data_IF_642124987761
#
_entry.id   IF_642124987761
#
_cell.length_a   1.000
_cell.length_b   1.000
_cell.length_c   1.000
_cell.angle_alpha   90.00
_cell.angle_beta   90.00
_cell.angle_gamma   90.00
#
_symmetry.space_group_name_H-M   'P 1'
#
loop_
_entity.id
_entity.type
_entity.pdbx_description
1 polymer ?
#
# COMPACT_ATOMS: atom_id res chain seq x y z
N UNK A 1 -74.82 -3.43 -52.01
CA UNK A 1 -73.76 -2.40 -51.37
C UNK A 1 -72.96 -2.79 -50.45
N UNK A 2 -72.06 -3.66 -50.31
CA UNK A 2 -71.13 -5.15 -49.03
C UNK A 2 -70.60 -3.68 -48.34
N UNK A 3 -70.34 -3.47 -47.28
CA UNK A 3 -69.57 -2.85 -46.17
C UNK A 3 -68.05 -2.78 -46.38
N UNK A 4 -67.30 -1.74 -46.17
CA UNK A 4 -65.61 -1.83 -46.18
C UNK A 4 -65.40 -2.95 -45.04
N UNK A 5 -64.37 -3.62 -45.88
CA UNK A 5 -63.09 -4.18 -44.34
C UNK A 5 -62.41 -3.46 -43.53
N UNK A 6 -62.82 -3.31 -42.81
CA UNK A 6 -61.76 -2.93 -41.48
C UNK A 6 -60.34 -3.52 -41.21
N UNK A 7 -58.97 -3.06 -40.84
CA UNK A 7 -58.35 -3.64 -40.53
C UNK A 7 -57.55 -3.70 -39.49
N UNK A 8 -56.78 -5.25 -39.27
CA UNK A 8 -57.15 -5.82 -37.90
C UNK A 8 -55.83 -4.97 -36.83
N UNK A 9 -56.31 -4.42 -35.30
CA UNK A 9 -55.55 -3.58 -34.47
C UNK A 9 -54.63 -5.16 -34.16
N UNK A 10 -52.84 -4.63 -33.77
CA UNK A 10 -52.32 -5.76 -33.38
C UNK A 10 -52.15 -4.53 -31.89
N UNK A 11 -52.36 -5.82 -31.20
CA UNK A 11 -52.39 -5.70 -29.52
C UNK A 11 -50.79 -5.55 -29.16
N UNK A 12 -50.50 -3.89 -28.81
CA UNK A 12 -49.80 -3.65 -27.54
C UNK A 12 -49.50 -4.26 -26.90
N UNK A 13 -48.78 -5.48 -26.59
CA UNK A 13 -48.25 -6.02 -25.30
C UNK A 13 -47.01 -6.18 -25.06
N UNK A 14 -46.28 -5.60 -24.62
CA UNK A 14 -44.65 -5.30 -24.82
C UNK A 14 -44.01 -4.49 -23.22
N UNK A 15 -45.17 -4.55 -22.04
CA UNK A 15 -44.03 -4.22 -20.75
C UNK A 15 -43.33 -5.13 -20.26
N UNK A 16 -44.41 -6.50 -20.39
CA UNK A 16 -43.87 -7.10 -19.26
C UNK A 16 -42.22 -7.94 -19.39
N UNK A 17 -42.18 -8.15 -21.08
CA UNK A 17 -40.79 -9.07 -21.29
C UNK A 17 -39.99 -7.75 -20.92
N UNK A 18 -40.06 -6.27 -21.19
CA UNK A 18 -39.04 -5.51 -20.45
C UNK A 18 -38.24 -5.33 -19.20
N UNK A 19 -39.35 -5.59 -17.85
CA UNK A 19 -39.13 -5.96 -16.87
C UNK A 19 -38.36 -6.90 -16.12
N UNK A 20 -38.86 -8.37 -17.21
CA UNK A 20 -37.87 -9.32 -16.50
C UNK A 20 -36.24 -8.99 -17.26
N UNK A 21 -36.03 -8.19 -17.77
CA UNK A 21 -34.51 -8.40 -18.24
C UNK A 21 -34.01 -7.32 -17.33
N UNK A 22 -34.33 -6.43 -16.76
CA UNK A 22 -34.06 -6.06 -15.78
C UNK A 22 -33.68 -6.38 -14.09
N UNK A 23 -34.13 -7.53 -14.12
CA UNK A 23 -33.91 -8.35 -12.80
C UNK A 23 -32.74 -9.21 -13.11
N UNK A 24 -32.56 -9.50 -14.32
CA UNK A 24 -31.70 -10.72 -14.57
C UNK A 24 -30.19 -10.15 -14.61
N UNK A 25 -29.60 -8.94 -14.34
CA UNK A 25 -28.65 -8.44 -13.59
C UNK A 25 -28.24 -8.60 -12.00
N UNK A 26 -28.48 -9.93 -11.70
CA UNK A 26 -28.15 -9.89 -10.30
C UNK A 26 -26.18 -10.38 -10.82
N UNK A 27 -25.97 -9.18 -10.56
CA UNK A 27 -24.42 -8.90 -10.66
C UNK A 27 -23.76 -9.40 -9.53
N UNK A 28 -22.65 -10.65 -9.78
CA UNK A 28 -22.31 -11.47 -8.73
C UNK A 28 -21.57 -10.16 -8.15
N UNK A 29 -21.97 -10.22 -6.28
CA UNK A 29 -21.64 -9.53 -5.64
C UNK A 29 -19.74 -10.02 -5.55
N UNK A 30 -19.16 -9.13 -6.64
CA UNK A 30 -17.89 -9.01 -5.95
C UNK A 30 -17.92 -9.00 -4.41
N UNK A 31 -16.87 -9.71 -3.77
CA UNK A 31 -16.40 -9.70 -2.03
C UNK A 31 -15.77 -8.38 -1.77
N UNK A 32 -16.66 -7.38 -1.72
CA UNK A 32 -16.16 -5.60 -1.78
C UNK A 32 -15.41 -5.39 -0.44
N UNK A 33 -15.19 -6.07 -0.43
CA UNK A 33 -14.85 -5.84 1.33
C UNK A 33 -13.28 -4.87 1.43
N UNK A 34 -12.72 -4.67 2.21
CA UNK A 34 -12.02 -3.81 2.14
C UNK A 34 -10.83 -4.45 2.96
N UNK A 35 -9.50 -4.77 2.41
CA UNK A 35 -8.34 -5.44 3.08
C UNK A 35 -7.57 -4.56 3.91
N UNK A 36 -7.30 -5.22 5.03
CA UNK A 36 -7.00 -4.37 6.41
C UNK A 36 -5.56 -4.89 6.52
N UNK A 37 -4.99 -3.75 6.59
CA UNK A 37 -3.08 -3.85 6.99
C UNK A 37 -3.23 -3.47 8.08
N UNK A 38 -2.47 -4.08 8.93
CA UNK A 38 -2.09 -3.92 10.83
C UNK A 38 -0.49 -3.93 10.63
N UNK A 39 -0.30 -2.37 10.20
CA UNK A 39 1.09 -2.31 10.61
C UNK A 39 1.69 -1.97 11.66
N UNK A 40 3.05 -2.88 12.43
CA UNK A 40 3.14 -2.63 13.93
C UNK A 40 4.77 -2.43 13.80
N UNK A 41 4.93 -1.47 14.64
CA UNK A 41 6.27 -0.93 14.75
C UNK A 41 6.75 -2.10 15.90
N UNK A 42 8.04 -2.81 15.76
CA UNK A 42 8.38 -3.31 16.53
C UNK A 42 10.00 -3.00 16.38
N UNK A 43 10.62 -1.87 15.92
CA UNK A 43 12.01 -0.91 15.97
C UNK A 43 11.82 -0.87 17.58
N UNK A 44 13.23 -0.64 18.19
CA UNK A 44 12.68 0.49 19.28
C UNK A 44 12.72 1.80 19.47
N UNK A 45 12.65 2.50 18.11
CA UNK A 45 12.69 3.85 17.64
C UNK A 45 11.93 3.71 16.88
N UNK A 46 10.94 5.38 17.12
CA UNK A 46 9.57 5.57 16.00
C UNK A 46 10.29 5.47 14.23
N UNK A 47 9.12 5.48 14.24
CA UNK A 47 9.00 5.18 12.52
C UNK A 47 7.65 5.89 12.03
N UNK A 48 8.21 5.84 10.25
CA UNK A 48 6.83 6.73 9.98
C UNK A 48 6.20 5.95 8.22
N UNK A 49 5.27 5.00 8.95
CA UNK A 49 4.91 4.12 7.83
C UNK A 49 4.33 5.42 6.95
N UNK A 50 4.38 5.11 5.69
CA UNK A 50 4.16 5.80 4.39
C UNK A 50 3.45 4.78 3.22
N UNK A 51 2.84 5.30 2.13
CA UNK A 51 2.05 4.49 1.26
C UNK A 51 1.84 5.33 0.13
N UNK A 52 2.13 4.76 -1.38
CA UNK A 52 1.61 5.27 -2.27
C UNK A 52 1.21 4.23 -3.34
N UNK A 53 -0.13 4.55 -4.10
CA UNK A 53 -0.86 3.99 -5.09
C UNK A 53 0.12 3.92 -6.30
N UNK A 54 -0.21 2.58 -6.85
CA UNK A 54 0.03 3.18 -8.75
C UNK A 54 -0.95 3.72 -9.23
N UNK A 55 -0.94 3.74 -10.49
CA UNK A 55 -1.64 4.60 -10.92
C UNK A 55 -2.91 4.41 -10.88
N UNK A 56 -3.85 4.96 -10.95
CA UNK A 56 -5.30 4.62 -10.97
C UNK A 56 -6.00 4.11 -9.69
N UNK A 57 -5.37 4.02 -8.47
CA UNK A 57 -5.75 3.17 -7.05
C UNK A 57 -5.90 5.04 -6.17
N UNK A 58 -6.54 4.79 -5.40
CA UNK A 58 -6.73 5.59 -4.00
C UNK A 58 -5.71 5.77 -3.27
N UNK A 59 -5.08 6.88 -2.44
CA UNK A 59 -4.38 6.65 -1.34
C UNK A 59 -5.14 6.25 -0.36
N UNK A 60 -4.30 5.71 0.46
CA UNK A 60 -4.43 5.19 1.35
C UNK A 60 -4.36 5.38 2.66
N UNK A 61 -4.88 5.71 3.90
CA UNK A 61 -4.00 6.36 5.37
C UNK A 61 -3.01 7.63 4.66
N UNK A 62 -3.99 8.58 4.35
CA UNK A 62 -3.36 9.50 3.60
C UNK A 62 -1.69 10.31 3.18
N UNK A 63 -1.65 8.53 3.16
CA UNK A 63 -0.13 8.50 2.44
C UNK A 63 0.86 8.40 3.28
N UNK A 64 0.56 8.06 4.96
CA UNK A 64 1.98 8.34 5.77
C UNK A 64 1.14 8.94 7.17
N UNK A 65 1.85 8.11 8.06
CA UNK A 65 1.49 8.28 9.33
C UNK A 65 2.93 7.98 10.64
N UNK A 66 2.47 8.54 11.91
CA UNK A 66 3.72 8.66 12.89
C UNK A 66 3.42 7.39 13.49
N UNK A 67 4.39 6.42 13.94
CA UNK A 67 3.92 5.31 14.38
C UNK A 67 4.96 4.58 15.56
N UNK A 68 4.87 4.84 16.75
CA UNK A 68 5.74 5.12 18.38
C UNK A 68 6.14 3.52 18.10
N UNK A 69 7.39 2.98 18.49
CA UNK A 69 7.75 1.71 18.61
C UNK A 69 6.40 0.92 19.81
N UNK A 70 6.19 -0.74 19.23
CA UNK A 70 5.66 -1.21 19.82
C UNK A 70 4.06 -1.21 19.37
N UNK A 71 3.74 0.12 19.15
CA UNK A 71 2.67 -0.02 18.51
C UNK A 71 2.30 -0.57 17.10
N UNK A 72 1.01 -0.29 16.93
CA UNK A 72 -0.02 -1.05 15.87
C UNK A 72 -0.88 0.08 15.56
N UNK A 73 -0.88 -0.08 13.94
CA UNK A 73 -2.01 1.18 13.04
C UNK A 73 -2.56 -0.15 12.09
N UNK A 74 -4.07 0.28 12.35
CA UNK A 74 -5.19 -0.28 11.20
C UNK A 74 -5.03 0.68 9.68
N UNK A 75 -5.09 -0.12 8.98
CA UNK A 75 -4.84 0.63 7.73
C UNK A 75 -6.15 0.06 6.70
N UNK A 76 -6.58 1.01 6.01
CA UNK A 76 -7.78 0.02 4.91
C UNK A 76 -7.53 0.18 3.77
N UNK A 77 -7.43 -0.82 2.80
CA UNK A 77 -7.43 -0.08 1.23
C UNK A 77 -8.74 -1.67 0.93
N UNK A 78 -8.91 -0.44 -0.12
CA UNK A 78 -9.79 -1.02 -1.66
C UNK A 78 -9.61 -2.28 -1.88
N UNK A 79 -10.44 -3.11 -1.93
CA UNK A 79 -10.78 -4.34 -3.26
C UNK A 79 -9.48 -3.66 -4.54
N UNK A 80 -9.12 -4.89 -5.14
CA UNK A 80 -8.25 -4.40 -6.31
C UNK A 80 -6.91 -3.52 -5.82
N UNK A 81 -6.68 -3.12 -4.93
CA UNK A 81 -6.03 -2.25 -4.28
C UNK A 81 -4.26 -2.40 -4.48
N UNK A 82 -3.68 -1.60 -5.54
CA UNK A 82 -2.13 -1.91 -6.30
C UNK A 82 -1.56 -0.79 -5.90
N UNK A 83 -0.31 -0.60 -5.27
CA UNK A 83 0.82 0.63 -4.53
C UNK A 83 1.57 -0.17 -3.53
N UNK A 84 2.30 0.19 -3.05
CA UNK A 84 3.46 0.09 -2.19
C UNK A 84 3.45 0.80 -0.79
N UNK A 85 3.81 0.10 0.48
CA UNK A 85 4.26 0.56 1.31
C UNK A 85 5.65 0.38 1.84
N UNK A 86 6.11 1.77 2.74
CA UNK A 86 7.73 1.63 3.13
C UNK A 86 7.39 2.39 4.65
N UNK A 87 8.57 2.49 5.29
CA UNK A 87 9.09 2.73 6.47
C UNK A 87 10.31 4.11 6.37
N UNK A 88 9.63 4.93 7.43
CA UNK A 88 10.88 6.51 7.11
C UNK A 88 11.02 6.34 8.74
N UNK A 89 12.72 6.66 8.87
CA UNK A 89 13.34 6.79 9.73
C UNK A 89 13.99 8.38 9.96
N UNK A 90 14.31 8.49 11.25
CA UNK A 90 15.29 10.05 11.79
C UNK A 90 13.94 11.06 11.39
N UNK A 91 12.92 11.11 11.16
CA UNK A 91 11.95 12.34 11.05
C UNK A 91 12.01 13.38 11.59
N UNK A 92 11.83 14.78 10.94
CA UNK A 92 11.68 15.95 11.63
C UNK A 92 10.95 16.45 10.82
N UNK A 93 9.70 16.69 11.33
CA UNK A 93 8.76 17.23 10.82
C UNK A 93 8.32 19.38 10.86
N UNK A 94 9.40 18.93 12.15
CA UNK A 94 9.01 20.59 12.86
C UNK A 94 9.73 21.95 12.30
N UNK A 95 10.76 20.83 11.71
CA UNK A 95 12.09 21.75 10.29
C UNK A 95 11.61 22.55 9.16
N UNK A 96 11.91 23.43 8.53
CA UNK A 96 11.67 24.06 7.19
C UNK A 96 12.80 22.71 6.02
N UNK A 97 14.12 22.47 6.80
CA UNK A 97 14.87 21.48 5.83
C UNK A 97 14.40 20.25 5.32
N UNK A 98 14.30 20.35 4.02
CA UNK A 98 14.52 19.21 3.14
C UNK A 98 15.66 18.13 3.07
N UNK A 99 15.84 16.99 3.18
CA UNK A 99 14.82 16.06 3.51
C UNK A 99 14.53 16.14 4.82
N UNK A 100 12.72 16.04 5.45
CA UNK A 100 12.59 15.90 6.47
C UNK A 100 12.75 14.21 7.09
N UNK A 101 12.93 13.63 6.49
CA UNK A 101 13.18 12.08 7.09
C UNK A 101 14.84 11.51 6.20
N UNK A 102 15.60 10.87 7.65
CA UNK A 102 17.10 10.53 7.12
C UNK A 102 16.93 9.86 5.55
N UNK A 103 15.64 8.59 5.95
CA UNK A 103 15.44 7.48 5.00
C UNK A 103 14.26 7.98 4.91
N UNK A 104 13.50 7.33 3.24
CA UNK A 104 12.42 7.25 2.74
C UNK A 104 11.54 8.49 2.60
N UNK A 105 12.18 9.63 2.48
CA UNK A 105 11.40 10.89 2.57
C UNK A 105 10.48 10.91 1.56
N UNK A 106 9.30 11.78 1.96
CA UNK A 106 8.78 11.98 0.34
C UNK A 106 8.33 13.64 0.70
N UNK A 107 9.06 14.15 0.14
CA UNK A 107 9.15 15.83 0.31
C UNK A 107 8.81 16.39 1.09
N UNK A 108 9.34 15.83 2.58
CA UNK A 108 9.32 16.34 3.59
C UNK A 108 7.95 16.36 4.31
N UNK A 109 7.19 15.75 3.73
CA UNK A 109 5.50 15.59 3.96
C UNK A 109 5.92 14.74 5.08
N UNK A 110 4.97 14.83 6.12
CA UNK A 110 4.16 14.00 7.05
C UNK A 110 2.96 12.57 6.32
N UNK A 111 2.63 13.26 5.84
CA UNK A 111 1.11 12.82 4.77
C UNK A 111 1.88 12.83 3.32
N UNK A 112 2.15 11.76 2.72
CA UNK A 112 3.04 11.79 1.42
C UNK A 112 2.24 11.75 0.45
N UNK A 113 0.43 11.89 0.85
CA UNK A 113 -1.03 11.82 -0.15
C UNK A 113 -0.05 11.32 -1.29
N UNK A 114 0.28 9.73 -1.48
CA UNK A 114 0.37 8.93 -2.31
C UNK A 114 1.35 9.72 -3.57
N UNK A 115 2.78 10.29 -3.01
CA UNK A 115 4.03 10.45 -3.26
C UNK A 115 4.91 9.68 -3.17
N UNK A 116 5.64 9.05 -3.93
CA UNK A 116 6.63 8.22 -3.69
C UNK A 116 7.96 8.71 -2.63
N UNK A 117 8.71 7.48 -2.27
CA UNK A 117 9.47 7.78 -0.94
C UNK A 117 11.12 7.82 -1.91
N UNK A 118 11.72 8.90 -1.56
CA UNK A 118 13.09 8.59 -1.43
C UNK A 118 13.74 7.47 -1.65
N UNK A 119 14.57 6.85 -2.17
CA UNK A 119 15.61 5.78 -2.04
C UNK A 119 16.57 5.87 -0.98
N UNK A 120 17.45 5.12 -0.23
CA UNK A 120 16.90 3.96 -0.70
C UNK A 120 15.88 3.93 0.61
N UNK A 121 15.15 2.72 0.44
CA UNK A 121 13.83 1.99 1.47
C UNK A 121 13.45 1.03 0.81
N UNK A 122 12.99 0.39 1.90
CA UNK A 122 12.56 -1.00 2.19
C UNK A 122 11.22 -1.23 1.53
N UNK A 123 10.30 -1.88 0.68
CA UNK A 123 8.92 -1.65 0.07
C UNK A 123 8.41 -3.32 0.22
N UNK A 124 7.75 -2.59 0.77
CA UNK A 124 6.11 -3.88 0.37
C UNK A 124 5.26 -3.58 -0.49
N UNK A 125 5.37 -4.28 -1.42
CA UNK A 125 4.59 -4.15 -2.55
C UNK A 125 3.80 -5.24 -2.88
N UNK A 126 2.19 -4.57 -3.29
CA UNK A 126 1.11 -5.52 -2.87
C UNK A 126 0.16 -5.16 -4.15
N UNK A 127 -0.26 -6.38 -4.58
CA UNK A 127 -1.36 -6.36 -5.25
C UNK A 127 -2.88 -6.89 -4.98
N UNK A 128 -3.99 -6.40 -4.79
CA UNK A 128 -5.14 -6.72 -4.02
C UNK A 128 -5.94 -6.89 -5.07
N UNK A 129 -6.51 -8.65 -4.85
CA UNK A 129 -7.94 -9.24 -5.44
C UNK A 129 -9.09 -8.15 -5.52
N UNK A 130 -9.38 -8.17 -6.83
CA UNK A 130 -10.92 -7.47 -7.03
C UNK A 130 -11.76 -7.75 -7.41
N UNK A 131 -12.41 -8.80 -6.22
CA UNK A 131 -13.15 -9.70 -6.17
C UNK A 131 -12.83 -11.58 -7.62
N UNK A 132 -13.89 -12.45 -7.65
CA UNK A 132 -13.29 -13.32 -8.10
C UNK A 132 -11.91 -14.57 -7.70
N UNK A 133 -11.54 -15.70 -8.55
CA UNK A 133 -11.07 -16.33 -8.24
C UNK A 133 -9.29 -16.06 -8.00
N UNK A 134 -8.92 -14.79 -8.33
CA UNK A 134 -7.35 -14.20 -8.67
C UNK A 134 -6.64 -14.22 -7.19
N UNK A 135 -6.12 -14.59 -6.56
CA UNK A 135 -5.22 -14.46 -5.46
C UNK A 135 -4.38 -13.03 -5.11
N UNK A 136 -4.86 -12.60 -4.26
CA UNK A 136 -3.62 -11.08 -3.69
C UNK A 136 -1.84 -11.68 -3.72
N UNK A 137 -1.27 -10.66 -4.68
CA UNK A 137 -0.19 -10.84 -3.99
C UNK A 137 0.89 -9.44 -3.66
N UNK A 138 2.20 -10.15 -2.73
CA UNK A 138 2.89 -9.49 -2.09
C UNK A 138 3.86 -9.55 -1.93
N UNK A 139 5.46 -8.59 -2.31
CA UNK A 139 6.71 -8.89 -2.03
C UNK A 139 7.15 -8.26 -0.86
N UNK A 140 8.09 -8.11 -0.44
CA UNK A 140 9.34 -7.52 -0.16
C UNK A 140 10.69 -7.26 -0.95
N UNK A 141 10.68 -5.91 -1.28
CA UNK A 141 11.75 -5.90 -2.70
C UNK A 141 12.92 -4.80 -1.72
N UNK A 142 13.63 -4.77 -2.68
CA UNK A 142 15.19 -4.41 -1.87
C UNK A 142 15.60 -3.53 -3.19
N UNK A 143 14.86 -3.74 -4.44
CA UNK A 143 15.10 -2.63 -5.87
C UNK A 143 15.69 -1.50 -5.13
N UNK A 144 14.35 -0.74 -4.29
CA UNK A 144 14.78 0.64 -3.80
C UNK A 144 16.44 0.64 -2.62
N UNK A 145 16.68 -0.29 -2.44
CA UNK A 145 17.47 -0.32 -1.74
C UNK A 145 16.78 -0.77 -0.03
N UNK A 146 17.92 -0.75 0.96
CA UNK A 146 17.38 -0.98 2.24
C UNK A 146 17.27 -0.39 3.12
N UNK A 147 16.71 0.00 4.83
CA UNK A 147 16.44 1.29 5.31
C UNK A 147 15.96 0.67 6.36
N UNK A 148 15.50 -0.34 6.38
CA UNK A 148 14.84 -0.92 8.02
C UNK A 148 14.07 -2.75 7.49
N UNK A 149 14.17 -3.47 8.20
CA UNK A 149 14.10 -4.90 8.14
C UNK A 149 12.61 -4.99 8.17
N UNK A 150 11.70 -5.23 6.96
CA UNK A 150 10.22 -5.62 7.52
C UNK A 150 9.90 -6.72 7.33
N UNK A 151 8.83 -7.67 7.75
CA UNK A 151 8.36 -8.94 7.67
C UNK A 151 6.70 -8.73 7.06
N UNK A 152 6.00 -9.61 6.29
CA UNK A 152 4.67 -9.49 6.34
C UNK A 152 4.28 -11.24 6.45
N UNK A 153 2.86 -11.14 6.92
CA UNK A 153 2.38 -11.99 7.15
C UNK A 153 0.39 -11.96 7.12
N UNK A 154 -0.29 -12.91 6.57
CA UNK A 154 -1.58 -13.12 6.36
C UNK A 154 -1.99 -13.26 8.16
N UNK A 155 -3.78 -12.30 7.80
CA UNK A 155 -4.21 -12.25 9.20
C UNK A 155 -5.57 -13.50 8.60
N UNK A 156 -5.85 -14.25 9.23
CA UNK A 156 -4.81 -15.28 10.03
C UNK A 156 -3.58 -15.75 9.73
N UNK A 157 -2.45 -16.26 10.63
CA UNK A 157 -1.42 -16.43 10.00
C UNK A 157 -1.47 -17.80 9.36
N UNK A 158 -1.13 -18.00 7.99
CA UNK A 158 -0.43 -19.13 7.19
C UNK A 158 0.98 -18.90 6.73
N UNK A 159 2.05 -19.71 7.10
CA UNK A 159 2.87 -20.30 6.88
C UNK A 159 3.45 -20.40 5.49
N UNK A 160 2.91 -20.48 4.64
CA UNK A 160 2.61 -20.25 3.62
C UNK A 160 2.71 -18.67 2.12
N UNK A 161 2.46 -17.86 3.43
CA UNK A 161 1.80 -16.27 3.36
C UNK A 161 2.52 -15.60 4.31
N UNK A 162 3.81 -16.01 4.36
CA UNK A 162 5.26 -15.46 5.24
C UNK A 162 6.29 -14.86 4.59
N UNK A 163 6.37 -13.87 4.52
CA UNK A 163 7.87 -13.16 4.39
C UNK A 163 8.46 -13.12 5.47
N UNK A 164 9.78 -13.65 5.81
CA UNK A 164 10.48 -13.49 6.81
C UNK A 164 11.14 -12.01 6.68
N UNK A 165 11.52 -11.42 7.77
CA UNK A 165 12.39 -9.72 7.60
C UNK A 165 13.65 -10.46 7.91
N UNK A 166 14.45 -9.41 7.52
CA UNK A 166 15.92 -9.67 7.58
C UNK A 166 17.02 -10.01 8.74
N UNK A 167 17.16 -10.69 9.36
CA UNK A 167 17.66 -11.35 10.72
C UNK A 167 19.19 -10.82 10.95
N UNK A 168 19.79 -10.37 9.53
CA UNK A 168 20.75 -9.59 9.30
C UNK A 168 20.66 -8.29 8.76
N UNK A 169 21.07 -7.09 9.28
CA UNK A 169 20.59 -5.76 8.97
C UNK A 169 21.95 -5.98 7.19
N UNK A 170 21.32 -5.46 6.20
CA UNK A 170 22.31 -5.48 4.94
C UNK A 170 22.82 -4.37 5.22
N UNK A 171 22.89 -3.35 6.19
CA UNK A 171 23.52 -2.03 6.60
C UNK A 171 24.56 -2.80 6.99
N UNK A 172 25.10 -3.51 7.94
CA UNK A 172 25.95 -3.72 8.21
C UNK A 172 27.13 -5.02 7.57
N UNK A 173 26.70 -5.09 6.34
CA UNK A 173 27.19 -5.59 5.36
C UNK A 173 27.04 -4.79 3.95
N UNK A 174 26.87 -3.32 4.05
CA UNK A 174 26.76 -2.85 2.76
C UNK A 174 28.09 -2.26 2.27
N UNK A 175 28.73 -2.53 1.10
CA UNK A 175 29.42 -2.26 0.33
C UNK A 175 29.79 -0.33 0.58
N UNK A 176 31.16 0.40 0.64
CA UNK A 176 31.09 1.74 1.38
C UNK A 176 30.45 2.73 0.66
N UNK A 177 30.18 2.23 -1.09
CA UNK A 177 29.82 3.22 -1.95
C UNK A 177 28.52 3.23 -2.10
N UNK A 178 27.54 2.72 -1.34
CA UNK A 178 26.32 2.27 -1.34
C UNK A 178 25.54 2.60 0.17
N UNK A 179 26.47 3.40 0.93
CA UNK A 179 26.32 3.69 2.49
C UNK A 179 25.61 5.01 2.57
N UNK A 180 24.22 4.68 2.93
CA UNK A 180 23.94 6.19 3.55
C UNK A 180 24.50 6.05 5.04
N UNK A 181 24.92 7.48 5.35
CA UNK A 181 25.49 7.23 7.16
C UNK A 181 24.92 8.46 7.45
N UNK A 182 24.25 8.27 9.20
CA UNK A 182 23.68 9.58 9.47
C UNK A 182 24.90 10.21 10.24
N UNK A 183 24.65 11.70 10.35
CA UNK A 183 25.82 12.16 11.04
C UNK A 183 25.72 12.11 12.84
N UNK A 184 26.67 12.29 13.37
CA UNK A 184 26.94 11.96 14.43
C UNK A 184 26.22 12.29 15.58
N UNK A 185 25.92 13.57 15.62
CA UNK A 185 24.87 14.25 16.38
C UNK A 185 23.46 13.45 16.66
N UNK A 186 23.33 12.82 15.32
CA UNK A 186 21.89 12.35 15.27
C UNK A 186 21.83 10.76 15.61
N UNK A 187 22.76 9.97 16.07
CA UNK A 187 23.26 8.78 16.52
C UNK A 187 23.30 9.08 17.58
N UNK A 188 22.41 8.08 18.90
CA UNK A 188 22.38 8.02 20.13
C UNK A 188 23.97 7.04 20.41
N UNK A 189 25.02 8.24 20.72
CA UNK A 189 26.19 7.52 21.15
C UNK A 189 27.51 8.43 20.53
N UNK A 190 26.98 9.41 19.80
CA UNK A 190 28.16 10.31 19.05
C UNK A 190 29.16 9.56 17.81
N UNK A 191 29.02 8.41 17.37
CA UNK A 191 29.15 7.60 16.11
C UNK A 191 28.16 7.82 14.79
N UNK A 192 29.10 7.88 13.48
CA UNK A 192 27.70 8.06 12.50
C UNK A 192 27.90 6.69 12.45
N UNK A 193 26.93 6.29 11.92
CA UNK A 193 26.52 4.62 11.86
C UNK A 193 25.08 4.89 10.40
N UNK A 194 25.90 3.45 9.71
CA UNK A 194 24.92 3.29 8.55
C UNK A 194 24.00 2.98 9.08
N UNK A 195 22.86 3.88 8.11
CA UNK A 195 21.20 4.10 8.45
C UNK A 195 20.62 3.42 7.40
N UNK A 196 21.39 3.39 5.83
CA UNK A 196 20.61 2.69 5.24
C UNK A 196 21.83 2.44 4.09
N UNK A 197 21.20 1.46 3.04
CA UNK A 197 22.15 0.84 1.87
C UNK A 197 21.75 1.04 0.76
N UNK A 198 22.35 1.75 -0.40
CA UNK A 198 21.26 1.80 -1.78
C UNK A 198 21.62 0.71 -2.43
N UNK A 199 20.82 0.09 -3.81
CA UNK A 199 20.70 -0.58 -4.21
C UNK A 199 21.96 -0.18 -5.63
N UNK A 200 22.55 -1.16 -5.84
CA UNK A 200 23.35 -1.33 -7.10
C UNK A 200 22.92 -0.91 -8.58
#
# INVERSE_FOLDING_TARGET
MPPPMKSPRIPSSTPLLLLLCLLLNSGHAADDKPVIFHVRNRCPFPVWPATAPNAGHSVIADGGFFLPSGMTKRMEAPPGWNGRLWGRTGCNFTSTSKPACQTGDCLGLLRCNGTIGLPPATLVEVSLRDGGSKPSFYDVSLVDGYNLPVSVSSLPANPRCFIAGCRRSPNGECPQELQVVAAADEVQGGQSAVVACKSA
#
